data_IF_722440450286
#
_entry.id   IF_722440450286
#
_cell.length_a   1.000
_cell.length_b   1.000
_cell.length_c   1.000
_cell.angle_alpha   90.00
_cell.angle_beta   90.00
_cell.angle_gamma   90.00
#
_symmetry.space_group_name_H-M   'P 1'
#
loop_
_entity.id
_entity.type
_entity.pdbx_description
1 polymer ?
#
# COMPACT_ATOMS: atom_id res chain seq x y z
N UNK A 1 13.83 7.36 8.16
CA UNK A 1 13.28 8.65 8.72
C UNK A 1 11.93 9.20 8.09
N UNK A 2 10.69 9.44 8.82
CA UNK A 2 9.78 9.98 8.28
C UNK A 2 9.53 11.70 8.01
N UNK A 3 8.48 11.68 7.37
CA UNK A 3 8.52 12.91 6.82
C UNK A 3 7.17 13.40 7.75
N UNK A 4 7.01 14.30 8.78
CA UNK A 4 6.32 14.57 9.66
C UNK A 4 5.33 15.62 9.96
N UNK A 5 5.85 16.75 9.04
CA UNK A 5 4.96 18.13 8.98
C UNK A 5 4.97 18.42 7.65
N UNK A 6 3.98 19.09 7.40
CA UNK A 6 3.37 19.93 6.07
C UNK A 6 4.57 20.55 5.23
N UNK A 7 5.02 21.17 5.70
CA UNK A 7 6.35 22.42 5.43
C UNK A 7 7.35 21.17 4.96
N UNK A 8 7.77 20.38 5.99
CA UNK A 8 8.89 19.20 5.43
C UNK A 8 8.37 18.52 4.26
N UNK A 9 7.08 18.12 4.01
CA UNK A 9 6.75 17.54 2.99
C UNK A 9 6.71 18.68 1.91
N UNK A 10 6.32 19.53 1.81
CA UNK A 10 6.69 20.81 0.28
C UNK A 10 8.12 21.11 0.17
N UNK A 11 9.06 21.06 1.11
CA UNK A 11 10.29 21.47 1.22
C UNK A 11 11.24 20.39 0.50
N UNK A 12 10.71 18.74 0.97
CA UNK A 12 10.84 17.62 0.38
C UNK A 12 11.01 16.88 -1.59
N UNK A 13 9.62 17.68 -1.37
CA UNK A 13 8.98 17.48 -2.76
C UNK A 13 9.70 17.89 -4.10
N UNK A 14 9.85 19.77 -3.64
CA UNK A 14 10.32 20.24 -4.91
C UNK A 14 12.07 19.98 -4.82
N UNK A 15 12.32 20.16 -3.54
CA UNK A 15 14.17 19.50 -3.87
C UNK A 15 13.96 17.75 -4.42
N UNK A 16 13.39 17.07 -4.08
CA UNK A 16 13.44 15.67 -4.61
C UNK A 16 13.26 16.04 -6.49
N UNK A 17 11.98 16.70 -6.85
CA UNK A 17 11.36 17.18 -7.94
C UNK A 17 13.08 17.37 -8.84
N UNK A 18 13.90 19.03 -8.38
CA UNK A 18 15.07 19.18 -8.79
C UNK A 18 16.05 18.58 -9.22
N UNK A 19 16.09 17.23 -8.47
CA UNK A 19 17.13 16.21 -8.29
C UNK A 19 16.93 14.83 -8.84
N UNK A 20 15.33 14.75 -9.93
CA UNK A 20 14.67 13.21 -9.82
C UNK A 20 16.15 12.85 -10.86
N UNK A 21 16.50 13.55 -11.89
CA UNK A 21 17.27 12.61 -12.77
C UNK A 21 18.95 12.13 -12.49
N UNK A 22 19.43 13.01 -11.61
CA UNK A 22 20.44 12.34 -10.47
C UNK A 22 20.30 11.30 -9.84
N UNK A 23 19.01 11.63 -9.04
CA UNK A 23 18.35 10.57 -8.28
C UNK A 23 18.69 9.07 -8.81
N UNK A 24 17.34 9.05 -9.92
CA UNK A 24 17.77 7.92 -10.97
C UNK A 24 18.58 7.44 -11.79
N UNK A 25 19.81 8.43 -11.80
CA UNK A 25 21.03 7.23 -12.48
C UNK A 25 21.74 6.89 -11.16
N UNK A 26 21.65 7.36 -10.09
CA UNK A 26 22.29 6.63 -8.87
C UNK A 26 21.44 5.10 -8.43
N UNK A 27 19.87 5.18 -8.34
CA UNK A 27 19.12 4.03 -8.06
C UNK A 27 20.06 3.28 -9.38
N UNK A 28 20.06 3.95 -10.67
CA UNK A 28 19.97 2.45 -11.54
C UNK A 28 20.92 1.85 -11.81
N UNK A 29 22.50 2.87 -11.29
CA UNK A 29 23.52 2.47 -11.22
C UNK A 29 23.39 1.68 -10.03
N UNK A 30 23.09 1.42 -8.82
CA UNK A 30 23.51 0.46 -7.70
C UNK A 30 22.23 -0.55 -8.01
N UNK A 31 21.21 -0.27 -8.51
CA UNK A 31 20.18 -1.76 -9.20
C UNK A 31 20.91 -2.26 -9.76
N UNK A 32 21.91 -2.13 -11.04
CA UNK A 32 22.74 -2.63 -11.62
C UNK A 32 23.75 -3.20 -11.25
N UNK A 33 24.70 -2.64 -9.87
CA UNK A 33 25.38 -3.49 -9.66
C UNK A 33 25.07 -4.67 -8.70
N UNK A 34 23.81 -4.40 -7.63
CA UNK A 34 23.32 -5.03 -6.30
C UNK A 34 22.16 -6.25 -7.19
N UNK A 35 21.70 -6.13 -8.05
CA UNK A 35 20.60 -6.84 -8.97
C UNK A 35 20.73 -7.58 -10.16
N UNK A 36 21.69 -6.47 -10.98
CA UNK A 36 21.60 -7.34 -11.95
C UNK A 36 20.95 -6.62 -13.22
N UNK A 37 20.03 -6.04 -12.91
CA UNK A 37 18.78 -5.26 -13.47
C UNK A 37 19.40 -3.88 -14.43
N UNK A 38 19.75 -4.07 -15.58
CA UNK A 38 20.41 -2.18 -16.39
C UNK A 38 19.55 -1.46 -16.61
N UNK A 39 18.09 -1.67 -16.55
CA UNK A 39 17.44 0.04 -16.29
C UNK A 39 16.15 -0.46 -15.21
N UNK A 40 16.26 -0.44 -14.53
CA UNK A 40 15.09 -0.30 -13.56
C UNK A 40 14.42 0.66 -13.62
N UNK A 41 14.85 2.17 -13.75
CA UNK A 41 13.73 3.44 -14.26
C UNK A 41 12.89 3.19 -15.39
N UNK A 42 13.22 1.92 -16.68
CA UNK A 42 12.59 2.01 -17.65
C UNK A 42 11.44 0.40 -16.71
N UNK A 43 11.61 0.06 -16.14
CA UNK A 43 11.00 -1.02 -15.32
C UNK A 43 10.01 0.07 -14.76
N UNK A 44 10.41 0.29 -13.92
CA UNK A 44 9.33 1.58 -12.60
C UNK A 44 8.34 2.23 -13.79
N UNK A 45 9.08 3.04 -15.11
CA UNK A 45 8.30 4.09 -15.70
C UNK A 45 7.21 2.96 -16.48
N UNK A 46 7.42 1.87 -16.94
CA UNK A 46 6.36 0.55 -17.36
C UNK A 46 5.24 0.85 -16.66
N UNK A 47 5.84 0.33 -15.17
CA UNK A 47 4.57 0.10 -14.06
C UNK A 47 4.01 0.83 -13.96
N UNK A 48 4.56 1.83 -14.12
CA UNK A 48 4.31 3.64 -12.95
C UNK A 48 3.41 4.74 -13.98
N UNK A 49 3.08 4.43 -15.29
CA UNK A 49 2.68 4.78 -16.67
C UNK A 49 1.56 5.60 -16.72
N UNK A 50 0.99 5.78 -15.81
CA UNK A 50 -0.16 6.39 -15.44
C UNK A 50 0.78 7.80 -14.52
N UNK A 51 1.45 7.64 -14.01
CA UNK A 51 2.18 8.81 -13.05
C UNK A 51 2.89 9.93 -14.38
N UNK A 52 2.35 9.87 -15.79
CA UNK A 52 3.12 10.59 -16.73
C UNK A 52 2.39 12.44 -16.71
N UNK A 53 1.66 13.19 -15.59
CA UNK A 53 1.43 14.12 -14.97
C UNK A 53 2.93 14.26 -13.83
N UNK A 54 3.75 14.47 -14.83
CA UNK A 54 4.93 15.31 -13.91
C UNK A 54 4.83 16.57 -13.09
N UNK A 55 3.55 17.33 -13.15
CA UNK A 55 3.12 18.70 -12.42
C UNK A 55 2.40 17.83 -11.27
N UNK A 56 2.07 16.79 -11.10
CA UNK A 56 1.26 15.84 -9.80
C UNK A 56 2.72 15.15 -9.19
N UNK A 57 2.08 15.27 -7.73
CA UNK A 57 2.93 14.36 -6.92
C UNK A 57 1.46 13.35 -6.16
N UNK A 58 1.69 11.81 -5.98
CA UNK A 58 0.92 10.79 -5.46
C UNK A 58 1.07 10.41 -4.41
N UNK A 59 0.27 10.09 -3.79
CA UNK A 59 0.28 9.75 -2.51
C UNK A 59 0.02 8.33 -2.35
N UNK A 60 1.01 7.07 -1.73
CA UNK A 60 0.43 5.62 -2.06
C UNK A 60 0.12 4.97 -0.48
N UNK A 61 -0.79 4.62 -0.46
CA UNK A 61 -1.06 3.66 0.32
C UNK A 61 -0.71 2.16 0.06
N UNK A 62 -0.26 1.22 0.54
CA UNK A 62 0.31 -0.26 -0.05
C UNK A 62 -0.41 -1.43 1.20
N UNK A 63 -1.39 -2.01 0.38
CA UNK A 63 -2.15 -2.87 1.06
C UNK A 63 -2.09 -4.32 0.24
N UNK A 64 -2.35 -5.34 0.48
CA UNK A 64 -2.36 -6.31 -0.60
C UNK A 64 -3.31 -6.50 -1.06
N UNK A 65 -4.71 -6.36 -0.42
CA UNK A 65 -5.92 -5.82 -1.17
C UNK A 65 -6.52 -4.41 -0.73
N UNK A 66 -7.04 -3.49 -1.72
CA UNK A 66 -6.82 -2.03 -1.11
C UNK A 66 -8.49 -1.98 -0.62
N UNK A 67 -9.29 -1.53 0.13
CA UNK A 67 -10.66 -1.87 0.45
C UNK A 67 -11.17 0.05 0.78
N UNK A 68 -12.43 0.06 1.60
CA UNK A 68 -12.92 1.05 2.07
C UNK A 68 -12.87 1.05 3.30
N UNK A 69 -11.55 1.08 4.24
CA UNK A 69 -11.61 0.73 5.87
C UNK A 69 -11.62 2.14 6.05
N UNK A 70 -11.66 2.42 7.35
CA UNK A 70 -11.07 3.69 8.31
C UNK A 70 -9.84 4.70 7.34
N UNK A 71 -8.70 3.15 7.23
CA UNK A 71 -7.59 3.35 6.96
C UNK A 71 -7.83 4.33 5.59
N UNK A 72 -8.11 3.44 4.41
CA UNK A 72 -8.33 3.94 2.78
C UNK A 72 -9.05 5.34 2.65
N UNK A 73 -10.18 5.44 3.78
CA UNK A 73 -10.96 6.55 3.52
C UNK A 73 -9.88 7.89 4.16
N UNK A 74 -9.24 7.88 4.98
CA UNK A 74 -8.54 8.66 6.13
C UNK A 74 -7.43 9.04 4.94
N UNK A 75 -7.12 8.09 4.07
CA UNK A 75 -5.98 7.67 3.09
C UNK A 75 -6.34 9.15 1.90
N UNK A 76 -7.36 8.77 1.51
CA UNK A 76 -8.05 9.10 0.87
C UNK A 76 -8.10 10.91 1.03
N UNK A 77 -8.80 11.24 1.62
CA UNK A 77 -9.08 12.54 2.16
C UNK A 77 -8.06 13.17 2.45
N UNK A 78 -6.89 12.71 3.62
CA UNK A 78 -5.83 13.09 3.80
C UNK A 78 -4.71 13.56 2.75
N UNK A 79 -4.71 12.11 1.85
CA UNK A 79 -3.46 13.32 0.50
C UNK A 79 -4.37 14.37 -0.34
N UNK A 80 -6.02 14.30 -0.58
CA UNK A 80 -6.23 15.29 -1.06
C UNK A 80 -6.09 16.42 -0.53
N UNK A 81 -5.88 16.30 1.27
CA UNK A 81 -5.76 17.65 1.93
C UNK A 81 -4.20 18.08 1.40
N UNK A 82 -3.28 17.26 1.82
CA UNK A 82 -1.67 17.81 1.19
C UNK A 82 -1.40 17.72 -0.38
N UNK A 83 -2.76 18.10 -1.17
CA UNK A 83 -2.07 17.93 -2.62
C UNK A 83 -1.92 16.87 -3.39
N UNK A 84 -1.69 15.80 -2.52
CA UNK A 84 -1.04 14.35 -3.45
C UNK A 84 -2.47 13.73 -4.48
N UNK A 85 -2.45 12.91 -5.21
CA UNK A 85 -2.98 12.18 -5.43
C UNK A 85 -3.00 10.41 -4.98
N UNK A 86 -4.35 10.38 -4.38
CA UNK A 86 -4.49 8.98 -3.65
C UNK A 86 -4.62 8.11 -4.72
N UNK A 87 -2.99 7.10 -4.24
CA UNK A 87 -3.41 6.00 -5.17
C UNK A 87 -2.96 4.90 -4.42
N UNK A 88 -3.77 3.44 -4.85
CA UNK A 88 -3.50 2.17 -3.53
C UNK A 88 -2.66 1.23 -4.66
N UNK A 89 -1.73 0.88 -3.79
CA UNK A 89 -0.89 0.22 -4.33
C UNK A 89 -0.80 -1.72 -3.74
N UNK A 90 -1.30 -2.42 -4.77
CA UNK A 90 -1.90 -3.48 -4.44
C UNK A 90 -0.89 -5.22 -4.73
N UNK A 91 -0.79 -5.98 -3.88
CA UNK A 91 -0.24 -6.80 -4.24
C UNK A 91 -0.73 -8.21 -4.57
N UNK A 92 -1.36 -8.38 -5.56
CA UNK A 92 -2.58 -9.44 -5.46
C UNK A 92 -1.92 -10.49 -5.71
N UNK A 93 -0.68 -10.68 -6.12
CA UNK A 93 -0.04 -12.31 -6.25
C UNK A 93 0.16 -12.58 -5.23
N UNK A 94 0.24 -11.87 -3.75
CA UNK A 94 0.81 -12.47 -2.44
C UNK A 94 -0.28 -13.90 -2.28
N UNK A 95 0.01 -14.59 -1.16
CA UNK A 95 -0.80 -14.98 -0.63
C UNK A 95 -1.85 -15.21 0.85
N UNK A 96 -2.76 -15.77 0.76
CA UNK A 96 -3.82 -15.59 2.11
C UNK A 96 -3.15 -16.20 3.21
N UNK A 97 -3.55 -15.61 4.63
CA UNK A 97 -2.76 -16.71 5.44
C UNK A 97 -3.29 -16.06 6.81
N UNK A 98 -4.24 -17.08 7.38
CA UNK A 98 -5.17 -16.55 8.34
C UNK A 98 -4.66 -15.92 9.66
N UNK A 99 -3.31 -15.95 9.21
CA UNK A 99 -2.62 -15.54 10.72
C UNK A 99 -2.24 -13.88 10.53
N UNK A 100 -2.16 -13.46 9.42
CA UNK A 100 -2.27 -12.02 9.07
C UNK A 100 -3.66 -11.52 8.95
N UNK A 101 -3.75 -11.12 10.17
CA UNK A 101 -5.25 -10.27 10.31
C UNK A 101 -5.62 -9.44 8.93
N UNK A 102 -4.72 -8.50 8.27
CA UNK A 102 -5.12 -7.47 7.80
C UNK A 102 -5.86 -8.59 6.48
N UNK A 103 -5.51 -9.53 5.86
CA UNK A 103 -5.75 -10.55 4.89
C UNK A 103 -7.15 -11.19 5.42
N UNK A 104 -6.68 -11.48 6.50
CA UNK A 104 -8.39 -11.94 7.03
C UNK A 104 -9.53 -11.20 6.99
N UNK A 105 -9.43 -10.08 7.51
CA UNK A 105 -10.00 -8.74 6.95
C UNK A 105 -10.71 -8.88 6.20
N UNK A 106 -10.21 -8.90 4.67
CA UNK A 106 -10.53 -8.85 3.76
C UNK A 106 -11.49 -10.06 3.00
N UNK A 107 -11.33 -10.87 3.50
CA UNK A 107 -12.31 -12.19 3.34
C UNK A 107 -13.33 -11.82 4.58
N UNK A 108 -13.19 -11.68 5.50
CA UNK A 108 -14.41 -11.47 7.08
C UNK A 108 -14.33 -9.76 7.36
N UNK A 109 -15.01 -9.08 6.89
CA UNK A 109 -14.91 -7.55 7.20
C UNK A 109 -15.43 -7.29 8.14
N UNK A 110 -15.14 -6.21 9.25
CA UNK A 110 -15.01 -5.71 10.26
C UNK A 110 -16.11 -4.30 9.12
N UNK A 111 -17.40 -4.63 10.23
CA UNK A 111 -17.87 -2.64 9.48
C UNK A 111 -18.28 -2.45 11.38
N UNK A 112 -17.67 -1.43 11.27
CA UNK A 112 -18.25 -1.01 12.70
C UNK A 112 -19.14 0.40 12.50
N UNK A 113 -20.56 0.20 12.71
CA UNK A 113 -21.74 0.84 13.09
C UNK A 113 -22.22 1.47 15.08
N UNK A 114 -22.17 2.76 14.61
CA UNK A 114 -22.76 3.40 16.03
C UNK A 114 -24.11 3.41 16.32
N UNK A 115 -24.16 3.08 17.37
CA UNK A 115 -25.62 3.03 17.83
C UNK A 115 -25.82 4.22 18.28
N UNK A 116 -27.59 3.88 18.61
CA UNK A 116 -28.05 5.24 18.61
C UNK A 116 -27.47 6.40 20.11
N UNK A 117 -26.99 5.46 21.36
CA UNK A 117 -26.98 6.03 22.54
C UNK A 117 -25.72 5.85 22.55
N UNK A 118 -24.80 6.55 20.95
CA UNK A 118 -23.10 6.59 20.79
C UNK A 118 -22.77 5.73 21.02
N UNK A 119 -22.62 3.95 21.07
CA UNK A 119 -21.65 3.03 21.39
C UNK A 119 -21.04 2.79 19.92
N UNK A 120 -19.77 2.32 20.02
CA UNK A 120 -18.92 1.68 18.83
C UNK A 120 -19.99 0.58 18.79
N UNK A 121 -20.30 -0.69 17.97
CA UNK A 121 -20.16 -1.81 17.42
C UNK A 121 -19.29 -2.50 16.42
N UNK A 122 -19.54 -3.59 17.16
CA UNK A 122 -18.32 -4.66 15.19
C UNK A 122 -19.47 -5.44 15.50
N UNK A 123 -19.70 -5.29 13.89
CA UNK A 123 -19.97 -6.64 13.35
C UNK A 123 -19.24 -7.03 11.81
N UNK A 124 -19.64 -8.45 11.60
CA UNK A 124 -18.49 -8.97 10.69
C UNK A 124 -19.19 -9.71 9.75
N UNK A 125 -18.70 -9.32 8.63
CA UNK A 125 -19.55 -10.07 7.23
C UNK A 125 -18.45 -11.39 6.26
N UNK A 126 -18.86 -12.24 5.94
CA UNK A 126 -18.08 -12.80 5.29
C UNK A 126 -18.10 -12.76 3.97
N UNK A 127 -17.28 -12.56 2.95
CA UNK A 127 -17.30 -11.64 1.47
C UNK A 127 -17.15 -13.92 0.97
N UNK A 128 -16.22 -14.55 1.43
CA UNK A 128 -16.03 -15.64 1.21
C UNK A 128 -16.75 -16.85 1.79
N UNK A 129 -17.48 -17.87 0.64
CA UNK A 129 -18.34 -18.77 0.63
C UNK A 129 -18.36 -19.57 1.43
N UNK A 130 -16.98 -19.80 1.06
CA UNK A 130 -16.67 -21.46 2.04
C UNK A 130 -15.86 -21.13 3.35
N UNK A 131 -15.31 -22.10 3.78
CA UNK A 131 -14.93 -21.99 5.26
C UNK A 131 -12.97 -20.99 5.03
N UNK A 132 -12.87 -20.29 5.69
CA UNK A 132 -11.28 -19.69 5.99
C UNK A 132 -10.07 -20.51 6.07
N UNK A 133 -10.22 -22.05 6.42
CA UNK A 133 -9.05 -22.68 6.27
C UNK A 133 -8.22 -23.03 4.62
N UNK A 134 -9.73 -22.93 3.65
CA UNK A 134 -9.54 -23.73 2.38
C UNK A 134 -8.75 -22.37 1.75
N UNK A 135 -8.64 -21.26 2.62
CA UNK A 135 -8.07 -20.05 1.05
C UNK A 135 -6.62 -20.31 1.81
N UNK A 136 -6.18 -21.09 2.89
CA UNK A 136 -4.53 -20.90 3.00
C UNK A 136 -3.65 -21.16 2.30
N UNK A 137 -2.81 -20.35 1.75
CA UNK A 137 -1.97 -19.87 0.65
C UNK A 137 -2.31 -19.36 -0.61
N UNK A 138 -4.22 -19.89 -0.68
CA UNK A 138 -4.38 -18.93 -2.00
C UNK A 138 -3.96 -17.98 -2.39
N UNK A 139 -3.57 -17.95 -4.01
CA UNK A 139 -3.42 -16.56 -4.76
C UNK A 139 -4.26 -15.53 -4.13
N UNK A 140 -3.91 -14.16 -3.63
CA UNK A 140 -5.02 -12.94 -3.08
C UNK A 140 -6.11 -12.75 -4.52
N UNK A 141 -5.27 -12.69 -5.43
CA UNK A 141 -6.40 -12.57 -7.10
C UNK A 141 -6.73 -13.38 -7.19
N UNK A 142 -6.71 -14.46 -6.44
CA UNK A 142 -7.51 -15.85 -7.07
C UNK A 142 -8.53 -16.17 -6.39
N UNK A 143 -8.77 -15.51 -5.35
CA UNK A 143 -10.01 -15.99 -4.24
C UNK A 143 -11.05 -15.17 -4.51
N UNK A 144 -12.34 -16.22 -4.92
CA UNK A 144 -13.76 -15.84 -5.21
C UNK A 144 -14.54 -15.75 -4.30
N UNK A 145 -15.37 -14.55 -4.48
CA UNK A 145 -16.24 -14.35 -3.49
C UNK A 145 -17.75 -15.01 -3.31
N UNK A 146 -18.30 -15.24 -2.23
CA UNK A 146 -19.54 -15.94 -2.13
C UNK A 146 -20.72 -15.21 -3.59
N UNK A 147 -20.64 -14.61 -3.66
CA UNK A 147 -21.68 -13.50 -4.95
C UNK A 147 -21.05 -14.10 -6.39
N UNK A 148 -20.07 -14.40 -6.64
CA UNK A 148 -19.75 -14.40 -7.74
C UNK A 148 -18.11 -13.49 -8.01
N UNK A 149 -17.60 -13.53 -8.78
CA UNK A 149 -16.02 -12.57 -8.93
C UNK A 149 -14.87 -12.75 -7.95
N UNK A 150 -14.23 -11.82 -8.35
CA UNK A 150 -12.71 -12.21 -7.48
C UNK A 150 -12.75 -10.95 -6.43
N UNK A 151 -12.04 -11.61 -5.20
CA UNK A 151 -12.13 -10.88 -4.14
C UNK A 151 -11.42 -9.17 -4.09
N UNK A 152 -10.48 -9.25 -5.06
CA UNK A 152 -10.29 -7.81 -5.37
C UNK A 152 -11.16 -7.01 -6.32
N UNK A 153 -12.15 -7.40 -7.08
CA UNK A 153 -13.02 -6.89 -8.11
C UNK A 153 -13.84 -6.30 -7.09
N UNK A 154 -14.23 -7.32 -5.88
CA UNK A 154 -15.43 -6.92 -4.54
C UNK A 154 -15.12 -5.79 -4.04
N UNK A 155 -13.77 -5.49 -3.78
CA UNK A 155 -13.34 -4.02 -2.85
C UNK A 155 -13.03 -2.97 -4.15
N UNK A 156 -12.47 -3.47 -5.30
CA UNK A 156 -13.03 -2.34 -6.23
C UNK A 156 -14.12 -1.64 -6.40
N UNK A 157 -15.44 -2.35 -6.57
CA UNK A 157 -16.67 -2.39 -6.33
C UNK A 157 -17.27 -1.67 -5.32
N UNK A 158 -16.75 -1.70 -4.15
CA UNK A 158 -16.61 -0.79 -2.84
C UNK A 158 -15.97 0.43 -2.88
N UNK A 159 -15.20 0.58 -3.44
CA UNK A 159 -14.06 1.94 -3.91
C UNK A 159 -14.95 2.60 -4.60
N UNK A 160 -15.16 2.24 -5.82
CA UNK A 160 -15.79 2.79 -6.98
C UNK A 160 -16.93 3.49 -6.31
N UNK A 161 -17.99 2.93 -5.39
CA UNK A 161 -19.10 3.35 -4.98
C UNK A 161 -18.87 4.66 -4.16
N UNK A 162 -17.97 3.90 -2.43
CA UNK A 162 -17.66 4.84 -1.52
C UNK A 162 -16.76 6.63 -2.61
N UNK A 163 -15.98 6.07 -3.05
CA UNK A 163 -15.21 7.34 -3.77
C UNK A 163 -15.72 7.98 -5.34
N UNK A 164 -16.58 7.78 -5.53
CA UNK A 164 -17.32 8.45 -6.39
C UNK A 164 -17.37 8.16 -7.82
N UNK A 165 -16.86 6.66 -8.23
CA UNK A 165 -16.31 6.19 -9.65
C UNK A 165 -15.06 6.26 -8.88
N UNK A 166 -13.79 6.88 -8.22
CA UNK A 166 -12.43 7.16 -8.41
C UNK A 166 -12.10 5.33 -8.04
N UNK A 167 -11.17 4.85 -8.80
CA UNK A 167 -10.23 3.34 -7.85
C UNK A 167 -9.24 3.22 -9.08
N UNK A 168 -7.77 3.95 -7.87
CA UNK A 168 -7.08 4.41 -8.86
C UNK A 168 -5.71 2.99 -7.97
N UNK A 169 -6.56 2.01 -7.95
CA UNK A 169 -5.48 0.90 -7.66
C UNK A 169 -4.98 0.33 -8.92
N UNK A 170 -3.01 -0.08 -8.34
CA UNK A 170 -2.43 0.24 -9.09
C UNK A 170 -1.91 -1.59 -8.42
N UNK A 171 -1.73 -2.81 -9.09
CA UNK A 171 -1.52 -3.92 -8.94
C UNK A 171 0.42 -4.20 -8.81
N UNK A 172 1.14 -4.14 -7.99
CA UNK A 172 2.61 -3.84 -8.41
C UNK A 172 3.08 -5.52 -8.72
N UNK A 173 2.24 -6.29 -8.51
CA UNK A 173 2.81 -8.21 -9.26
C UNK A 173 3.73 -7.88 -10.15
N UNK A 174 3.16 -7.44 -11.18
CA UNK A 174 3.60 -7.29 -12.14
C UNK A 174 5.43 -6.50 -12.65
N UNK A 175 5.34 -5.61 -11.60
CA UNK A 175 6.72 -4.52 -11.76
C UNK A 175 7.38 -5.14 -11.06
N UNK A 176 7.48 -6.80 -9.90
CA UNK A 176 8.19 -7.44 -9.30
C UNK A 176 8.47 -8.32 -10.25
N UNK A 177 7.82 -8.64 -10.54
CA UNK A 177 8.14 -9.86 -11.53
C UNK A 177 8.67 -9.49 -12.76
N UNK A 178 8.64 -8.47 -13.35
CA UNK A 178 9.39 -8.27 -14.34
C UNK A 178 11.25 -7.49 -13.48
N UNK A 179 10.74 -7.22 -12.55
CA UNK A 179 12.65 -6.69 -11.65
C UNK A 179 13.28 -8.32 -11.38
N UNK A 180 12.21 -9.20 -11.42
CA UNK A 180 13.09 -10.62 -10.34
C UNK A 180 13.43 -11.20 -12.31
N UNK A 181 12.76 -11.20 -13.06
CA UNK A 181 13.02 -11.67 -14.57
C UNK A 181 14.35 -11.13 -15.09
N UNK A 182 14.51 -9.80 -14.88
CA UNK A 182 15.18 -8.95 -15.20
C UNK A 182 17.10 -9.22 -14.29
N UNK A 183 16.72 -9.34 -12.91
CA UNK A 183 17.76 -9.51 -12.53
C UNK A 183 18.77 -10.58 -12.95
N UNK A 184 20.25 -10.23 -12.68
CA UNK A 184 21.45 -11.49 -12.68
C UNK A 184 21.39 -11.98 -11.31
N UNK A 185 20.93 -10.99 -10.49
CA UNK A 185 21.39 -12.09 -8.73
C UNK A 185 20.00 -11.87 -8.64
N UNK A 186 19.63 -13.53 -8.68
CA UNK A 186 18.21 -13.59 -7.88
C UNK A 186 18.33 -13.77 -6.31
N UNK A 187 17.11 -13.94 -5.89
CA UNK A 187 16.82 -14.08 -4.56
C UNK A 187 17.07 -15.89 -4.29
N UNK A 188 17.39 -16.01 -3.04
CA UNK A 188 17.77 -17.26 -2.84
C UNK A 188 16.40 -19.03 -2.89
N UNK A 189 15.36 -17.95 -3.35
CA UNK A 189 13.94 -18.74 -2.98
C UNK A 189 13.18 -17.60 -3.65
N UNK A 190 11.62 -18.04 -4.17
CA UNK A 190 10.65 -17.13 -4.64
C UNK A 190 9.84 -18.06 -4.48
N UNK A 191 8.72 -17.45 -4.57
CA UNK A 191 7.24 -18.35 -4.38
C UNK A 191 6.42 -17.92 -5.27
N UNK A 192 5.82 -19.30 -6.07
CA UNK A 192 5.53 -19.99 -7.47
C UNK A 192 3.86 -19.22 -7.40
N UNK A 193 3.17 -18.91 -7.60
CA UNK A 193 1.81 -18.99 -7.82
C UNK A 193 1.41 -19.05 -9.43
N UNK A 194 1.55 -19.99 -10.26
CA UNK A 194 1.22 -20.15 -11.32
C UNK A 194 -0.29 -21.41 -10.95
N UNK A 195 -0.55 -21.86 -10.11
CA UNK A 195 -1.70 -22.73 -9.67
C UNK A 195 -2.36 -21.92 -9.32
N UNK A 196 -2.29 -21.33 -8.84
CA UNK A 196 -3.38 -20.37 -7.78
C UNK A 196 -3.30 -20.42 -6.18
N UNK A 197 -1.96 -21.28 -6.03
CA UNK A 197 -1.69 -21.58 -4.44
C UNK A 197 -0.04 -20.80 -4.67
N UNK A 198 0.31 -20.03 -3.81
CA UNK A 198 1.71 -19.60 -3.22
C UNK A 198 2.43 -20.95 -3.10
N UNK A 199 3.45 -21.17 -3.40
CA UNK A 199 4.44 -22.24 -3.28
C UNK A 199 6.22 -22.09 -3.28
N UNK A 200 6.52 -21.83 -1.57
CA UNK A 200 7.72 -21.47 -2.19
C UNK A 200 9.12 -22.94 -2.54
N UNK A 201 9.83 -22.00 -3.24
CA UNK A 201 10.67 -22.47 -4.34
C UNK A 201 12.05 -22.02 -4.05
N UNK A 202 13.15 -22.97 -3.76
CA UNK A 202 14.67 -22.81 -3.96
C UNK A 202 15.41 -22.53 -5.11
N UNK A 203 15.68 -21.58 -5.54
CA UNK A 203 15.89 -21.27 -7.22
C UNK A 203 17.44 -22.51 -7.37
N UNK A 204 18.44 -22.70 -6.49
CA UNK A 204 19.73 -23.58 -6.42
C UNK A 204 19.20 -24.85 -6.35
N UNK A 205 18.24 -25.41 -6.66
CA UNK A 205 17.68 -26.40 -6.18
C UNK A 205 16.85 -26.82 -7.18
N UNK A 206 16.15 -25.96 -8.21
CA UNK A 206 15.90 -26.31 -9.08
C UNK A 206 16.83 -26.56 -10.45
N UNK A 207 16.51 -27.86 -11.15
CA UNK A 207 17.26 -28.40 -12.53
C UNK A 207 16.27 -27.55 -13.50
N UNK A 208 15.11 -26.44 -12.94
CA UNK A 208 14.96 -25.35 -14.29
C UNK A 208 15.13 -24.06 -13.53
N UNK A 209 16.47 -23.78 -14.33
CA UNK A 209 17.47 -22.59 -14.56
C UNK A 209 16.64 -21.51 -15.11
N UNK A 210 15.31 -21.84 -15.15
CA UNK A 210 14.60 -20.69 -15.82
C UNK A 210 12.99 -20.40 -15.02
N UNK A 211 13.12 -19.28 -14.83
CA UNK A 211 12.08 -18.81 -13.83
C UNK A 211 10.98 -18.51 -15.09
N UNK A 212 10.53 -19.15 -16.13
CA UNK A 212 9.62 -19.08 -16.87
C UNK A 212 8.23 -19.08 -16.88
N UNK A 213 7.59 -19.05 -15.29
CA UNK A 213 6.67 -17.85 -15.05
C UNK A 213 6.04 -16.56 -15.25
N UNK A 214 5.10 -16.35 -15.30
CA UNK A 214 4.74 -14.50 -15.10
C UNK A 214 4.34 -14.80 -13.59
N UNK A 215 4.37 -15.80 -13.07
CA UNK A 215 3.31 -16.47 -11.29
C UNK A 215 4.90 -16.52 -10.68
N UNK A 216 5.50 -15.67 -10.27
CA UNK A 216 6.50 -15.63 -9.06
C UNK A 216 7.00 -14.13 -8.47
N UNK A 217 6.86 -14.29 -7.23
CA UNK A 217 6.87 -13.24 -6.32
C UNK A 217 8.48 -13.52 -5.52
N UNK A 218 8.99 -12.33 -5.42
CA UNK A 218 10.36 -12.04 -4.71
C UNK A 218 9.70 -11.84 -2.88
N UNK A 219 10.90 -13.00 -2.14
CA UNK A 219 11.17 -12.36 -0.63
C UNK A 219 10.95 -10.95 -0.71
N UNK A 220 10.41 -10.58 0.64
CA UNK A 220 10.54 -9.36 1.18
C UNK A 220 11.80 -8.67 1.31
N UNK A 221 12.83 -9.55 1.89
CA UNK A 221 14.32 -9.06 2.09
C UNK A 221 14.73 -9.05 0.59
N UNK A 222 14.45 -9.44 -0.15
CA UNK A 222 14.59 -8.69 -1.93
C UNK A 222 14.40 -8.08 -2.59
N UNK A 223 12.95 -7.29 -2.14
CA UNK A 223 12.27 -6.96 -2.66
C UNK A 223 12.06 -5.10 -2.23
N UNK A 224 12.56 -4.98 -1.27
CA UNK A 224 12.19 -4.09 -0.06
C UNK A 224 13.18 -2.74 -0.69
N UNK A 225 14.56 -3.32 -0.52
CA UNK A 225 15.42 -2.46 -0.95
C UNK A 225 14.75 -1.42 -2.38
N UNK A 226 14.15 -2.54 -3.77
CA UNK A 226 13.83 -1.97 -5.10
C UNK A 226 12.80 -1.64 -4.55
N UNK A 227 11.83 -1.65 -3.62
CA UNK A 227 10.50 -0.92 -3.51
C UNK A 227 10.72 0.49 -3.04
N UNK A 228 11.43 1.00 -1.69
CA UNK A 228 12.18 1.87 -1.27
C UNK A 228 12.56 2.92 -2.19
N UNK A 229 13.41 2.43 -3.70
CA UNK A 229 13.52 3.03 -4.50
C UNK A 229 12.63 3.55 -5.03
N UNK A 230 11.57 3.05 -5.02
CA UNK A 230 10.79 3.63 -5.32
C UNK A 230 10.07 5.70 -5.78
N UNK A 231 10.43 5.80 -4.39
CA UNK A 231 9.92 6.69 -3.17
C UNK A 231 10.97 7.69 -3.42
N UNK A 232 12.12 8.23 -4.16
CA UNK A 232 12.84 8.99 -4.30
C UNK A 232 12.81 10.46 -5.57
N UNK A 233 12.41 10.29 -6.30
CA UNK A 233 12.36 11.61 -6.98
C UNK A 233 11.74 12.74 -6.94
N UNK A 234 9.98 12.70 -5.89
CA UNK A 234 9.11 13.63 -5.53
C UNK A 234 7.93 13.46 -6.28
N UNK A 235 7.73 12.34 -7.24
CA UNK A 235 6.69 11.80 -7.60
C UNK A 235 5.84 11.27 -7.05
N UNK A 236 6.00 10.05 -6.16
CA UNK A 236 5.55 9.50 -4.97
C UNK A 236 5.97 9.88 -3.82
N UNK A 237 4.89 9.58 -2.49
CA UNK A 237 5.10 9.88 -1.36
C UNK A 237 4.26 8.42 -1.11
N UNK A 238 5.22 7.47 -0.10
CA UNK A 238 4.52 6.34 0.72
C UNK A 238 3.97 6.68 1.88
N UNK A 239 2.49 6.68 1.89
CA UNK A 239 1.99 6.98 3.06
C UNK A 239 1.87 5.88 4.20
N UNK A 240 2.95 5.62 5.58
CA UNK A 240 3.08 4.37 5.90
C UNK A 240 3.50 4.54 7.56
N UNK A 241 3.20 3.24 8.01
CA UNK A 241 3.64 3.40 9.54
C UNK A 241 4.31 1.90 9.60
N UNK A 242 5.45 1.77 10.10
CA UNK A 242 5.63 0.34 10.71
C UNK A 242 5.35 -0.09 11.83
N UNK A 243 5.08 1.16 13.19
CA UNK A 243 4.60 1.35 14.16
C UNK A 243 3.57 0.45 14.39
N UNK A 244 2.88 -0.79 14.07
CA UNK A 244 2.15 -1.56 13.93
C UNK A 244 1.99 -2.64 15.58
N UNK A 245 1.52 -2.30 16.22
CA UNK A 245 1.43 -3.07 17.31
C UNK A 245 1.00 -4.80 17.42
N UNK A 246 -0.08 -4.73 16.60
CA UNK A 246 -0.75 -5.81 15.86
C UNK A 246 -0.08 -6.13 14.84
N UNK A 247 0.75 -5.61 14.11
CA UNK A 247 1.65 -6.57 13.49
C UNK A 247 2.90 -6.88 14.17
N UNK A 248 2.26 -8.39 14.24
CA UNK A 248 4.12 -9.36 15.15
C UNK A 248 4.94 -9.53 14.05
N UNK A 249 5.66 -8.13 14.22
CA UNK A 249 6.83 -8.10 13.54
C UNK A 249 7.95 -7.18 14.28
N UNK A 250 8.74 -7.31 15.17
CA UNK A 250 9.92 -6.57 15.45
C UNK A 250 11.38 -6.63 14.14
N UNK A 251 11.34 -7.69 13.78
CA UNK A 251 11.94 -7.93 12.25
C UNK A 251 11.49 -7.08 11.10
N UNK A 252 10.15 -6.90 11.03
CA UNK A 252 10.24 -6.59 9.70
C UNK A 252 10.18 -4.82 10.04
N UNK A 253 10.13 -3.80 11.08
CA UNK A 253 10.39 -2.81 11.57
C UNK A 253 12.06 -2.84 11.12
N UNK A 254 12.71 -3.62 11.85
CA UNK A 254 14.35 -4.13 11.97
C UNK A 254 14.72 -3.82 10.44
N UNK A 255 14.11 -4.51 9.37
CA UNK A 255 14.47 -4.46 7.93
C UNK A 255 13.77 -3.58 7.14
N UNK A 256 12.59 -2.71 7.06
CA UNK A 256 12.44 -1.50 6.94
C UNK A 256 13.07 -0.43 7.02
N UNK A 257 13.95 0.16 8.47
CA UNK A 257 14.79 0.79 8.70
C UNK A 257 16.13 0.50 7.99
N UNK A 258 16.38 -0.59 8.50
CA UNK A 258 18.28 -0.95 7.71
C UNK A 258 18.01 -0.40 6.18
N UNK A 259 16.66 -1.10 5.68
CA UNK A 259 16.70 -0.87 3.80
C UNK A 259 16.42 0.67 3.63
N UNK A 260 15.76 1.57 4.42
CA UNK A 260 15.87 3.00 4.25
C UNK A 260 17.79 3.45 4.52
N UNK A 261 17.71 3.11 5.34
CA UNK A 261 19.29 3.31 5.85
C UNK A 261 20.42 3.02 4.40
N UNK A 262 20.35 1.50 4.19
CA UNK A 262 21.09 1.32 2.53
C UNK A 262 20.72 2.12 1.46
N UNK A 263 19.41 2.67 1.01
CA UNK A 263 18.72 3.44 0.03
C UNK A 263 19.76 4.71 0.22
N UNK A 264 19.81 5.39 1.76
CA UNK A 264 20.29 6.86 2.11
C UNK A 264 21.43 6.53 1.29
N UNK A 265 22.53 5.70 1.89
CA UNK A 265 24.01 5.08 1.52
C UNK A 265 24.22 5.78 0.00
N UNK A 266 23.35 5.14 -0.37
CA UNK A 266 23.41 4.99 -2.46
C UNK A 266 22.46 6.58 -2.91
N UNK A 267 21.61 6.71 -2.74
CA UNK A 267 20.64 7.66 -3.44
C UNK A 267 21.25 9.11 -2.45
N UNK A 268 21.86 8.82 -1.50
CA UNK A 268 22.42 10.49 -0.90
C UNK A 268 21.14 10.64 -0.02
N UNK A 269 19.81 10.48 0.09
CA UNK A 269 18.51 10.85 0.54
C UNK A 269 17.54 9.36 1.11
N UNK A 270 16.87 9.93 1.66
CA UNK A 270 15.70 8.74 2.38
C UNK A 270 14.39 8.78 1.40
N UNK A 271 14.00 7.46 1.15
CA UNK A 271 12.66 7.47 0.26
C UNK A 271 11.63 8.63 1.55
N UNK A 272 10.93 9.29 0.88
CA UNK A 272 9.75 9.94 0.85
C UNK A 272 8.54 9.17 1.42
N UNK A 273 8.62 9.02 2.69
CA UNK A 273 7.75 8.46 3.62
C UNK A 273 6.47 9.32 4.92
N UNK A 274 5.49 9.21 4.68
CA UNK A 274 5.20 10.00 5.43
C UNK A 274 4.51 9.10 6.50
N UNK A 275 4.61 9.67 7.77
CA UNK A 275 3.71 9.09 9.06
C UNK A 275 2.44 9.32 9.21
N UNK A 276 1.91 7.82 8.97
CA UNK A 276 0.41 7.60 9.37
C UNK A 276 0.24 7.31 10.91
N UNK A 277 -1.00 7.56 11.41
CA UNK A 277 -1.30 6.57 12.17
C UNK A 277 -1.30 4.83 12.40
N UNK A 278 -1.03 4.40 13.55
CA UNK A 278 -0.46 2.68 13.80
C UNK A 278 -2.14 1.97 12.93
N UNK A 279 -2.00 0.91 12.13
CA UNK A 279 -3.25 0.25 11.84
C UNK A 279 -3.92 -0.71 12.73
N UNK A 280 -4.30 -0.12 13.82
CA UNK A 280 -5.77 -0.76 14.81
C UNK A 280 -6.63 -1.26 14.01
N UNK A 281 -7.56 -2.28 15.08
CA UNK A 281 -8.54 -2.93 14.65
C UNK A 281 -9.43 -1.76 14.13
N UNK A 282 -9.64 -0.53 14.99
CA UNK A 282 -10.82 0.54 14.40
C UNK A 282 -10.76 1.14 12.70
N UNK A 283 -8.90 1.59 12.60
CA UNK A 283 -8.65 1.62 11.22
C UNK A 283 -8.81 0.66 10.30
N UNK A 284 -9.04 -1.00 10.51
CA UNK A 284 -9.57 -1.65 9.57
C UNK A 284 -10.67 -2.18 9.19
N UNK A 285 -11.65 -1.43 10.21
CA UNK A 285 -13.59 -1.72 10.10
C UNK A 285 -13.67 -0.52 9.16
N UNK A 286 -15.09 -0.95 8.35
CA UNK A 286 -15.20 -0.07 7.51
C UNK A 286 -16.40 0.31 8.25
N UNK A 287 -16.80 2.00 7.49
CA UNK A 287 -18.11 2.34 8.06
C UNK A 287 -19.07 2.33 7.91
N UNK A 288 -19.91 2.10 7.84
CA UNK A 288 -21.27 1.16 7.27
C UNK A 288 -22.16 2.39 7.01
N UNK A 289 -21.87 3.79 7.72
CA UNK A 289 -22.82 4.45 6.58
C UNK A 289 -21.75 5.42 5.92
N UNK A 290 -20.74 5.55 5.84
CA UNK A 290 -20.00 5.59 4.83
C UNK A 290 -20.48 4.81 3.58
N UNK A 291 -20.44 3.30 3.16
CA UNK A 291 -20.61 2.40 2.44
C UNK A 291 -21.94 2.52 1.93
N UNK A 292 -22.87 2.33 2.94
CA UNK A 292 -24.03 2.12 2.16
C UNK A 292 -25.09 3.59 1.68
N UNK A 293 -25.25 4.44 2.48
CA UNK A 293 -25.16 5.82 2.10
C UNK A 293 -25.10 6.36 0.66
N UNK A 294 -24.46 5.52 -0.13
CA UNK A 294 -24.19 6.18 -1.70
C UNK A 294 -23.95 7.82 -2.28
N UNK A 295 -23.36 8.42 -0.57
CA UNK A 295 -23.78 9.98 -0.67
C UNK A 295 -21.98 10.56 -1.05
N UNK A 296 -21.55 10.92 -2.18
CA UNK A 296 -20.01 11.16 -2.07
C UNK A 296 -19.82 12.24 -1.51
N UNK A 297 -20.51 13.14 -1.02
CA UNK A 297 -20.78 14.79 -0.33
C UNK A 297 -20.07 14.34 1.21
N UNK A 298 -20.57 13.08 1.54
CA UNK A 298 -20.07 12.28 2.94
C UNK A 298 -18.28 12.54 3.50
N UNK A 299 -17.81 12.91 2.30
CA UNK A 299 -16.08 12.35 2.57
C UNK A 299 -15.59 13.88 2.22
N UNK A 300 -16.41 14.63 1.61
CA UNK A 300 -16.42 16.08 1.61
C UNK A 300 -16.42 16.76 2.64
N UNK A 301 -17.45 16.31 3.54
CA UNK A 301 -17.93 16.84 5.03
C UNK A 301 -17.05 16.39 5.89
N UNK A 302 -16.63 15.45 6.15
CA UNK A 302 -15.68 14.58 6.78
C UNK A 302 -14.12 15.74 6.72
N UNK A 303 -13.64 15.52 5.74
CA UNK A 303 -12.83 16.76 5.43
C UNK A 303 -12.77 18.21 5.99
N UNK A 304 -13.93 18.78 5.50
CA UNK A 304 -14.11 20.10 6.20
C UNK A 304 -14.20 20.38 7.51
N UNK A 305 -14.48 19.33 8.02
CA UNK A 305 -14.31 18.83 9.63
C UNK A 305 -12.81 18.85 10.06
N UNK A 306 -12.21 18.35 9.54
CA UNK A 306 -10.24 18.43 9.83
C UNK A 306 -10.02 19.34 8.79
N UNK A 307 -9.69 20.30 9.49
CA UNK A 307 -8.73 21.59 8.63
C UNK A 307 -7.47 21.06 9.36
N UNK A 308 -6.59 21.10 8.09
CA UNK A 308 -4.92 20.95 7.92
C UNK A 308 -4.30 22.45 8.43
N UNK A 309 -5.34 23.13 8.70
CA UNK A 309 -4.26 24.87 8.40
C UNK A 309 -4.10 24.46 10.23
N UNK A 310 -5.02 23.60 11.24
CA UNK A 310 -5.25 23.41 12.70
C UNK A 310 -3.99 23.13 12.82
N UNK A 311 -3.23 22.63 12.43
CA UNK A 311 -2.01 21.65 12.73
C UNK A 311 -0.92 22.87 12.20
N UNK A 312 -0.81 24.07 11.65
CA UNK A 312 0.05 24.87 11.11
C UNK A 312 0.88 24.43 9.93
N UNK A 313 1.98 24.74 9.75
CA UNK A 313 3.48 24.06 9.06
C UNK A 313 4.03 23.22 9.80
N UNK A 314 4.40 23.26 11.13
CA UNK A 314 4.98 22.00 11.57
C UNK A 314 3.85 21.34 12.90
N UNK A 315 2.77 21.37 12.60
CA UNK A 315 2.43 20.30 12.56
C UNK A 315 2.12 18.86 12.52
N UNK A 316 2.21 17.80 13.18
CA UNK A 316 2.76 16.56 13.03
C UNK A 316 0.99 15.72 12.12
N UNK A 317 1.64 15.98 10.83
CA UNK A 317 1.10 15.23 9.97
C UNK A 317 0.33 13.80 10.80
N UNK A 318 0.91 12.81 11.35
CA UNK A 318 0.21 11.57 12.21
C UNK A 318 -1.26 12.05 12.70
N UNK A 319 -0.96 13.28 13.80
CA UNK A 319 -2.26 13.96 14.83
C UNK A 319 -2.99 14.05 13.51
N UNK A 320 -2.60 14.89 12.83
CA UNK A 320 -3.82 15.37 11.67
C UNK A 320 -4.66 14.02 11.03
N UNK A 321 -3.55 12.98 10.31
CA UNK A 321 -4.14 11.58 9.97
C UNK A 321 -5.52 11.12 11.45
N UNK A 322 -4.86 10.62 12.59
CA UNK A 322 -5.58 10.61 13.38
C UNK A 322 -6.91 10.91 13.71
N UNK A 323 -6.80 12.52 14.24
CA UNK A 323 -7.80 13.32 14.45
C UNK A 323 -9.08 12.93 12.50
N UNK A 324 -8.51 12.70 11.31
CA UNK A 324 -9.44 12.56 10.53
C UNK A 324 -9.91 10.79 10.63
N UNK A 325 -9.08 10.00 11.22
CA UNK A 325 -9.53 9.00 11.28
C UNK A 325 -10.75 8.90 12.67
N UNK A 326 -9.95 9.24 13.48
CA UNK A 326 -11.60 9.21 14.30
C UNK A 326 -12.97 10.13 13.77
N UNK A 327 -12.56 10.83 12.82
CA UNK A 327 -14.16 11.37 12.13
C UNK A 327 -14.55 10.26 11.11
N UNK A 328 -13.96 9.57 10.41
CA UNK A 328 -13.89 8.88 9.20
C UNK A 328 -14.78 7.54 10.34
N UNK A 329 -14.28 6.84 11.66
CA UNK A 329 -14.64 5.90 12.64
C UNK A 329 -15.81 6.38 12.83
N UNK A 330 -16.30 8.16 13.59
CA UNK A 330 -17.26 8.48 14.56
C UNK A 330 -18.11 9.20 13.56
N UNK A 331 -17.99 9.15 11.87
CA UNK A 331 -19.04 9.65 10.93
C UNK A 331 -20.61 9.27 11.19
N UNK A 332 -21.30 10.05 11.41
CA UNK A 332 -23.00 9.37 11.44
C UNK A 332 -23.45 10.50 10.43
N UNK A 333 -24.80 10.21 9.42
CA UNK A 333 -25.80 10.93 9.28
C UNK A 333 -27.07 10.69 9.63
#
# INVERSE_FOLDING_TARGET
>A
MYIRTRKELEVLLDERKKMAGEIRKKIDHWVKQKYGIENFGAIKEKHLSFLKDETRTYGFLARQIPSVCVEDVTFFIGSKKLGLEPVWMSFLQDNFSSANSEKLNRVKIPWSKITEKGKLTLRYENVFGGQIPELESVVLGHITVAGGGTLPEFHSQLRKKVFNGYDPALDISGFWNDCLKSSVNKPEFVYETSSGKGRKIFLKDSSRGKLDSDCVRPPSSWYYPLYFSCFLDGSVVLLETYENPDGQVPEARKLFIRTMDAVKEIAGVYPLVLEIPPLTLEMRCLNRDIVEKENPECLDSIGEEVSLEKFGEDGYLCQFFKELSERVLNYRR
#
